data_IF_833857622072
#
_entry.id   IF_833857622072
#
_cell.length_a   1.000
_cell.length_b   1.000
_cell.length_c   1.000
_cell.angle_alpha   90.00
_cell.angle_beta   90.00
_cell.angle_gamma   90.00
#
_symmetry.space_group_name_H-M   'P 1'
#
loop_
_entity.id
_entity.type
_entity.pdbx_description
1 polymer ?
#
# COMPACT_ATOMS: atom_id res chain seq x y z
N UNK A 1 18.27 5.38 -5.73
CA UNK A 1 17.09 5.22 -6.09
C UNK A 1 16.59 4.29 -5.41
N UNK A 2 15.04 4.64 -5.19
CA UNK A 2 14.42 4.33 -4.20
C UNK A 2 14.14 3.15 -3.67
N UNK A 3 14.15 1.95 -2.70
CA UNK A 3 14.47 0.84 -2.26
C UNK A 3 13.22 0.42 -1.68
N UNK A 4 12.75 -0.42 -1.61
CA UNK A 4 11.24 -0.99 -1.48
C UNK A 4 11.61 -2.51 -0.67
N UNK A 5 10.97 -2.83 0.57
CA UNK A 5 11.13 -3.47 0.97
C UNK A 5 9.99 -4.37 2.18
N UNK A 6 9.10 -4.81 1.44
CA UNK A 6 7.75 -5.40 1.86
C UNK A 6 8.28 -6.27 3.15
N UNK A 7 7.42 -6.00 4.08
CA UNK A 7 7.59 -6.47 5.53
C UNK A 7 6.91 -7.50 6.00
N UNK A 8 5.29 -7.16 5.58
CA UNK A 8 4.10 -7.57 6.28
C UNK A 8 3.48 -7.41 5.64
N UNK A 9 1.95 -8.26 5.63
CA UNK A 9 0.63 -7.89 5.39
C UNK A 9 0.08 -7.06 6.38
N UNK A 10 -0.80 -5.91 5.35
CA UNK A 10 -1.59 -5.41 5.66
C UNK A 10 -2.96 -6.05 6.25
N UNK A 11 -3.20 -5.93 7.30
CA UNK A 11 -4.32 -6.40 8.03
C UNK A 11 -5.46 -5.62 8.03
N UNK A 12 -6.88 -6.29 7.52
CA UNK A 12 -7.70 -5.39 7.49
C UNK A 12 -8.93 -6.03 7.85
N UNK A 13 -9.93 -5.65 8.65
CA UNK A 13 -11.50 -6.31 8.54
C UNK A 13 -12.34 -6.50 7.66
N UNK A 14 -13.51 -7.09 7.39
CA UNK A 14 -14.27 -6.90 5.90
C UNK A 14 -14.92 -5.63 5.93
N UNK A 15 -14.79 -4.71 5.16
CA UNK A 15 -15.88 -3.17 5.12
C UNK A 15 -15.27 -2.18 5.55
N UNK A 16 -13.74 -2.88 6.60
CA UNK A 16 -12.72 -1.81 7.60
C UNK A 16 -11.57 -1.22 6.36
N UNK A 17 -11.09 -0.52 6.86
CA UNK A 17 -10.18 0.26 6.28
C UNK A 17 -8.81 -0.22 7.21
N UNK A 18 -7.61 -0.40 6.83
CA UNK A 18 -6.27 -0.23 7.04
C UNK A 18 -5.00 0.90 7.12
N UNK A 19 -4.49 1.13 7.86
CA UNK A 19 -3.19 1.99 7.64
C UNK A 19 -2.07 1.47 7.00
N UNK A 20 -1.72 1.94 5.61
CA UNK A 20 -0.68 1.57 5.45
C UNK A 20 0.67 1.96 6.37
N UNK A 21 1.72 1.17 6.82
CA UNK A 21 2.58 1.66 7.63
C UNK A 21 4.06 1.11 7.14
N UNK A 22 5.18 1.55 7.78
CA UNK A 22 6.72 1.34 8.21
C UNK A 22 6.53 -0.66 8.22
N UNK A 23 5.89 -0.70 9.20
CA UNK A 23 5.73 -2.21 9.58
C UNK A 23 5.38 -2.81 7.98
N UNK A 24 4.47 -2.47 7.37
CA UNK A 24 4.15 -3.21 6.24
C UNK A 24 4.81 -3.36 5.20
N UNK A 25 5.63 -2.18 4.60
CA UNK A 25 6.68 -1.61 3.70
C UNK A 25 7.68 -0.84 4.28
N UNK A 26 8.80 -0.92 4.48
CA UNK A 26 9.64 -0.12 4.63
C UNK A 26 10.19 1.08 2.83
N UNK A 27 10.63 2.02 3.27
CA UNK A 27 10.77 2.32 1.80
C UNK A 27 12.06 3.33 2.21
N UNK A 28 12.72 4.14 1.31
CA UNK A 28 14.04 4.32 1.78
C UNK A 28 15.26 4.85 0.09
N UNK A 29 15.51 6.37 0.45
CA UNK A 29 16.69 6.46 -0.44
C UNK A 29 17.52 7.46 0.27
N UNK A 30 18.88 7.19 -0.41
CA UNK A 30 19.89 7.88 0.05
C UNK A 30 19.95 9.34 -0.43
N UNK A 31 19.89 9.46 -1.54
CA UNK A 31 19.85 10.76 -2.10
C UNK A 31 18.82 11.58 -2.50
N UNK A 32 16.87 11.43 -1.46
CA UNK A 32 16.33 12.39 -2.10
C UNK A 32 15.57 12.19 -0.46
N UNK A 33 14.99 13.10 -0.42
CA UNK A 33 14.00 13.52 1.42
C UNK A 33 12.64 12.34 0.91
N UNK A 34 12.03 12.22 2.25
CA UNK A 34 10.52 11.44 1.42
C UNK A 34 9.56 12.23 1.66
N UNK A 35 9.83 12.96 1.26
CA UNK A 35 8.51 13.80 0.71
C UNK A 35 8.60 14.14 -0.74
N UNK A 36 10.05 13.50 -1.63
CA UNK A 36 9.97 13.84 -2.99
C UNK A 36 10.36 12.69 -3.38
N UNK A 37 10.02 10.76 -2.36
CA UNK A 37 10.05 10.25 -3.19
C UNK A 37 8.33 9.87 -3.36
N UNK A 38 8.20 9.48 -4.78
CA UNK A 38 6.85 9.02 -4.88
C UNK A 38 6.62 7.64 -5.33
N UNK A 39 5.10 7.43 -4.57
CA UNK A 39 5.13 5.82 -4.61
C UNK A 39 3.82 5.65 -5.52
N UNK A 40 3.86 5.48 -6.81
CA UNK A 40 2.72 5.25 -7.52
C UNK A 40 2.09 3.60 -7.15
N UNK A 41 0.63 3.39 -7.48
CA UNK A 41 -0.04 2.26 -7.74
C UNK A 41 -0.26 1.66 -8.81
N UNK A 42 0.84 0.61 -8.99
CA UNK A 42 1.06 0.47 -10.81
C UNK A 42 0.02 -1.06 -10.74
N UNK A 43 -0.14 -1.41 -9.92
CA UNK A 43 -1.14 -2.26 -10.34
C UNK A 43 -2.07 -2.07 -9.00
N UNK A 44 -3.82 -1.61 -8.89
CA UNK A 44 -4.09 -1.46 -7.99
C UNK A 44 -5.32 -2.74 -7.44
N UNK A 45 -5.52 -2.55 -6.14
CA UNK A 45 -5.90 -3.96 -5.28
C UNK A 45 -7.33 -3.96 -6.33
N UNK A 46 -8.10 -5.32 -5.94
CA UNK A 46 -9.55 -5.57 -6.48
C UNK A 46 -10.31 -5.47 -5.57
N UNK A 47 -10.17 -5.97 -4.57
CA UNK A 47 -11.10 -5.87 -3.53
C UNK A 47 -11.35 -4.51 -2.66
N UNK A 48 -10.65 -3.89 -2.62
CA UNK A 48 -10.37 -2.52 -1.88
C UNK A 48 -9.85 -1.40 -3.08
N UNK A 49 -9.74 -0.66 -2.27
CA UNK A 49 -8.82 1.29 -2.97
C UNK A 49 -7.75 1.22 -1.78
N UNK A 50 -6.64 2.00 -2.54
CA UNK A 50 -5.34 2.43 -1.77
C UNK A 50 -5.64 3.96 -1.68
N UNK A 51 -5.61 4.96 -1.26
CA UNK A 51 -5.19 6.56 -0.90
C UNK A 51 -4.32 7.16 0.24
N UNK A 52 -3.86 7.85 -0.51
CA UNK A 52 -3.96 8.59 -1.85
C UNK A 52 -3.06 7.87 -2.48
N UNK A 53 -3.52 7.97 -3.39
CA UNK A 53 -2.69 7.03 -4.71
C UNK A 53 -2.32 7.97 -6.05
N UNK A 54 -1.25 8.77 -6.59
CA UNK A 54 0.19 8.28 -5.76
C UNK A 54 0.15 8.75 -4.57
N UNK A 55 1.68 8.48 -3.42
CA UNK A 55 1.42 8.69 -2.10
C UNK A 55 3.24 9.25 -2.13
N UNK A 56 3.62 9.81 -1.27
CA UNK A 56 5.13 10.28 -0.87
C UNK A 56 5.43 9.08 0.00
N UNK A 57 7.04 9.20 0.18
CA UNK A 57 7.27 8.44 2.01
C UNK A 57 6.92 8.93 2.60
N UNK A 58 6.60 10.15 2.84
CA UNK A 58 5.84 11.43 4.08
C UNK A 58 5.27 10.56 4.50
N UNK A 59 4.36 10.32 3.65
CA UNK A 59 3.07 9.85 3.66
C UNK A 59 2.37 8.83 3.99
N UNK A 60 3.43 7.81 3.70
CA UNK A 60 3.52 6.44 4.59
C UNK A 60 3.96 6.35 5.77
N UNK A 61 4.97 7.30 6.34
CA UNK A 61 5.43 7.18 7.45
C UNK A 61 4.69 8.28 8.60
N UNK A 62 3.89 9.38 7.89
CA UNK A 62 2.74 9.87 8.74
C UNK A 62 1.09 9.21 8.54
N UNK A 63 1.41 7.70 8.13
CA UNK A 63 0.26 7.31 8.60
C UNK A 63 -0.75 6.97 7.80
N UNK A 64 -0.89 8.48 7.00
CA UNK A 64 -2.17 8.81 5.65
C UNK A 64 -2.15 8.13 4.38
N UNK A 65 -1.15 6.97 4.45
CA UNK A 65 -2.30 5.71 3.03
C UNK A 65 -2.82 4.47 3.76
N UNK A 66 -4.13 4.80 3.22
CA UNK A 66 -5.03 4.17 3.66
C UNK A 66 -5.62 2.95 2.41
N UNK A 67 -5.38 1.53 3.10
CA UNK A 67 -5.95 0.90 2.26
C UNK A 67 -7.35 0.61 3.02
N UNK A 68 -8.65 1.10 1.85
CA UNK A 68 -9.69 0.29 2.39
C UNK A 68 -10.68 -0.53 1.57
N UNK A 69 -10.94 -1.56 2.34
CA UNK A 69 -11.57 -2.97 2.10
C UNK A 69 -13.32 -2.28 1.69
N UNK A 70 -13.60 -2.12 0.29
CA UNK A 70 -15.05 -1.64 -0.53
C UNK A 70 -15.81 -3.03 -1.23
N UNK A 71 -15.05 -4.02 -1.63
CA UNK A 71 -15.95 -4.76 -2.24
C UNK A 71 -16.51 -5.85 -1.96
N UNK A 72 -17.85 -5.94 -1.23
CA UNK A 72 -18.30 -6.86 -0.90
C UNK A 72 -19.20 -7.51 -1.61
N UNK A 73 -18.41 -8.12 -2.82
CA UNK A 73 -19.42 -8.98 -3.76
C UNK A 73 -19.53 -10.67 -3.35
N UNK A 74 -20.26 -10.80 -2.22
CA UNK A 74 -20.77 -12.16 -1.87
C UNK A 74 -19.78 -13.29 -1.97
N UNK A 75 -18.37 -12.74 -1.76
CA UNK A 75 -17.30 -13.49 -2.35
C UNK A 75 -16.25 -13.72 -1.49
N UNK A 76 -15.98 -12.99 -0.02
CA UNK A 76 -16.11 -13.31 1.19
C UNK A 76 -14.43 -13.39 0.87
N UNK A 77 -13.51 -12.25 0.38
CA UNK A 77 -12.21 -12.59 0.06
C UNK A 77 -11.44 -12.44 1.24
N UNK A 78 -11.01 -13.43 1.52
CA UNK A 78 -9.73 -13.55 2.44
C UNK A 78 -8.56 -12.80 2.25
N UNK A 79 -8.40 -12.08 0.92
CA UNK A 79 -6.89 -11.89 0.72
C UNK A 79 -6.93 -10.85 -0.77
N UNK A 80 -5.96 -9.44 -0.75
CA UNK A 80 -6.26 -8.72 -1.90
C UNK A 80 -4.90 -8.33 -2.10
N UNK A 81 -4.42 -8.05 -3.26
CA UNK A 81 -3.07 -7.59 -3.71
C UNK A 81 -2.89 -6.72 -4.32
N UNK A 82 -1.96 -5.36 -4.06
CA UNK A 82 -1.61 -4.30 -5.21
C UNK A 82 -0.04 -4.23 -5.19
N UNK A 83 0.22 -3.65 -6.28
CA UNK A 83 1.98 -3.13 -6.75
C UNK A 83 2.01 -2.04 -6.09
N UNK A 84 3.47 -1.84 -5.85
CA UNK A 84 3.72 0.05 -5.96
C UNK A 84 4.60 -0.12 -6.65
N UNK A 85 5.27 1.20 -6.78
CA UNK A 85 6.15 1.42 -7.86
C UNK A 85 6.69 2.87 -7.49
N UNK A 86 8.08 2.78 -6.24
CA UNK A 86 8.37 4.10 -6.17
C UNK A 86 9.52 4.47 -6.75
N UNK A 87 9.72 5.79 -7.10
CA UNK A 87 10.80 6.82 -7.74
C UNK A 87 10.86 7.91 -7.05
N UNK A 88 12.40 8.30 -7.26
CA UNK A 88 12.60 9.95 -6.94
C UNK A 88 12.81 10.97 -8.35
N UNK A 89 12.90 11.96 -8.02
CA UNK A 89 12.91 13.07 -9.06
C UNK A 89 13.09 12.62 -10.91
N UNK A 90 14.02 11.51 -11.12
CA UNK A 90 14.07 10.97 -12.04
C UNK A 90 13.52 9.17 -12.04
N UNK A 91 12.12 9.41 -12.90
CA UNK A 91 11.33 8.18 -13.24
C UNK A 91 12.08 7.21 -13.75
N UNK A 92 13.26 6.94 -13.94
CA UNK A 92 14.22 5.80 -14.57
C UNK A 92 14.36 5.50 -13.48
N UNK A 93 14.62 5.81 -12.10
CA UNK A 93 15.19 4.74 -10.86
C UNK A 93 14.05 4.65 -9.91
N UNK A 94 13.58 3.34 -10.62
CA UNK A 94 12.60 3.24 -9.73
C UNK A 94 12.40 1.42 -9.28
N UNK A 95 11.91 1.67 -8.00
CA UNK A 95 12.09 -0.16 -7.35
C UNK A 95 10.38 -0.05 -7.67
N UNK A 96 9.91 -1.50 -7.46
CA UNK A 96 8.22 -2.09 -6.89
C UNK A 96 8.94 -3.15 -6.00
N UNK A 97 6.74 -2.99 -4.97
CA UNK A 97 6.98 -3.98 -4.17
C UNK A 97 5.68 -4.34 -4.17
N UNK A 98 5.35 -5.68 -3.87
CA UNK A 98 4.05 -6.39 -4.03
C UNK A 98 3.67 -6.35 -2.43
N UNK A 99 2.33 -6.08 -1.95
CA UNK A 99 1.53 -5.37 -0.85
C UNK A 99 0.44 -6.48 -1.18
N UNK A 100 0.17 -7.68 0.17
CA UNK A 100 -0.86 -8.24 0.31
C UNK A 100 -1.57 -7.96 1.15
N UNK A 101 -2.99 -7.94 1.30
CA UNK A 101 -3.81 -7.49 2.52
C UNK A 101 -4.38 -8.55 2.75
N UNK A 102 -4.88 -9.07 4.11
CA UNK A 102 -5.37 -10.35 4.69
C UNK A 102 -6.71 -8.94 5.60
N UNK A 103 -7.62 -9.60 4.74
CA UNK A 103 -8.69 -9.41 5.00
C UNK A 103 -9.36 -10.40 6.23
N UNK A 104 -10.25 -10.20 7.36
CA UNK A 104 -10.75 -10.83 8.33
C UNK A 104 -12.15 -10.80 8.32
N UNK A 105 -12.95 -11.93 7.68
CA UNK A 105 -14.50 -12.14 7.88
C UNK A 105 -14.56 -11.88 9.14
N UNK A 106 -16.05 -10.94 9.16
CA UNK A 106 -16.88 -10.20 10.60
C UNK A 106 -18.24 -11.31 10.53
N UNK A 107 -18.11 -11.91 9.46
CA UNK A 107 -19.39 -13.23 9.93
C UNK A 107 -20.45 -12.36 10.23
N UNK A 108 -20.73 -12.05 9.38
CA UNK A 108 -22.19 -10.87 8.82
C UNK A 108 -23.18 -11.78 8.52
N UNK A 109 -23.55 -12.52 8.95
CA UNK A 109 -24.63 -13.83 8.16
C UNK A 109 -25.54 -14.45 9.70
#
# INVERSE_FOLDING_TARGET
PPRVDVKRFVSVDEGGQATITKENVAIWDDDTDDKDVICDVILPPTCGTVYPAPFTVHQLESGSVIYSQTEHKRMEPMEDTFIISCHDVNPLRKHSGRLTVTIHPLNDE
#
